data_IF_421613829076
#
_entry.id   IF_421613829076
#
_cell.length_a   1.000
_cell.length_b   1.000
_cell.length_c   1.000
_cell.angle_alpha   90.00
_cell.angle_beta   90.00
_cell.angle_gamma   90.00
#
_symmetry.space_group_name_H-M   'P 1'
#
loop_
_entity.id
_entity.type
_entity.pdbx_description
1 polymer ?
#
# COMPACT_ATOMS: atom_id res chain seq x y z
N UNK A 1 -17.16 22.09 -4.36
CA UNK A 1 -15.53 22.30 -4.31
C UNK A 1 -15.83 20.93 -5.52
N UNK A 2 -15.13 21.21 -6.58
CA UNK A 2 -15.31 20.61 -7.77
C UNK A 2 -14.11 19.35 -7.48
N UNK A 3 -13.94 18.74 -7.71
CA UNK A 3 -12.66 17.95 -7.93
C UNK A 3 -12.13 17.74 -9.65
N UNK A 4 -11.48 17.96 -9.74
CA UNK A 4 -11.11 17.72 -11.46
C UNK A 4 -10.91 15.96 -11.49
N UNK A 5 -11.59 15.32 -12.15
CA UNK A 5 -11.42 14.18 -12.35
C UNK A 5 -10.58 13.53 -13.26
N UNK A 6 -9.25 13.50 -12.46
CA UNK A 6 -8.31 12.66 -14.06
C UNK A 6 -8.65 11.50 -14.36
N UNK A 7 -8.61 10.94 -15.05
CA UNK A 7 -9.54 9.55 -15.99
C UNK A 7 -8.27 8.74 -15.30
N UNK A 8 -7.35 8.20 -15.18
CA UNK A 8 -6.49 7.34 -14.50
C UNK A 8 -6.77 7.26 -12.90
N UNK A 9 -7.48 7.86 -12.20
CA UNK A 9 -8.33 7.25 -10.40
C UNK A 9 -9.23 6.97 -10.75
N UNK A 10 -9.99 6.20 -11.58
CA UNK A 10 -11.19 6.07 -12.01
C UNK A 10 -11.30 4.58 -11.17
N UNK A 11 -10.81 3.84 -10.76
CA UNK A 11 -10.87 2.53 -9.81
C UNK A 11 -10.82 2.95 -8.62
N UNK A 12 -10.46 4.08 -8.17
CA UNK A 12 -10.81 4.34 -6.44
C UNK A 12 -12.00 4.52 -5.88
N UNK A 13 -12.64 4.90 -7.38
CA UNK A 13 -13.87 5.49 -6.81
C UNK A 13 -15.18 4.91 -5.65
N UNK A 14 -14.78 3.50 -5.94
CA UNK A 14 -15.56 2.64 -4.96
C UNK A 14 -14.77 1.64 -3.77
N UNK A 15 -13.35 2.06 -4.11
CA UNK A 15 -12.65 2.11 -2.61
C UNK A 15 -12.25 2.98 -1.32
N UNK A 16 -13.09 2.99 -0.68
CA UNK A 16 -12.30 4.36 -0.07
C UNK A 16 -11.30 3.99 0.90
N UNK A 17 -10.44 4.64 1.03
CA UNK A 17 -9.14 4.36 1.30
C UNK A 17 -9.03 5.69 2.77
N UNK A 18 -8.57 5.64 3.50
CA UNK A 18 -8.08 6.27 4.85
C UNK A 18 -6.53 6.88 4.47
N UNK A 19 -5.48 6.13 3.98
CA UNK A 19 -4.41 6.69 3.99
C UNK A 19 -3.57 6.09 2.78
N UNK A 20 -2.87 7.06 1.71
CA UNK A 20 -2.56 7.31 1.10
C UNK A 20 -0.52 7.07 1.04
N UNK A 21 -0.02 6.16 0.60
CA UNK A 21 1.72 6.35 0.93
C UNK A 21 2.47 5.95 -0.30
N UNK A 22 2.41 7.30 -1.08
CA UNK A 22 3.06 7.33 -2.24
C UNK A 22 4.87 7.36 -2.07
N UNK A 23 5.79 6.14 -2.91
CA UNK A 23 6.91 5.35 -2.22
C UNK A 23 6.85 4.33 -1.53
N UNK A 24 7.06 3.17 -1.44
CA UNK A 24 7.29 1.90 -1.63
C UNK A 24 8.59 0.99 -0.94
N UNK A 25 10.03 2.67 -0.94
CA UNK A 25 11.08 1.76 -0.71
C UNK A 25 11.04 1.75 0.91
N UNK A 26 12.22 1.60 1.35
CA UNK A 26 12.56 1.01 2.87
C UNK A 26 11.88 1.77 3.69
N UNK A 27 11.27 3.22 3.58
CA UNK A 27 10.64 3.85 4.56
C UNK A 27 9.37 3.97 4.65
N UNK A 28 8.93 3.56 3.39
CA UNK A 28 7.08 4.13 2.83
C UNK A 28 6.42 2.81 2.83
N UNK A 29 6.82 1.35 2.61
CA UNK A 29 6.61 0.15 3.12
C UNK A 29 6.34 -0.10 4.56
N UNK A 30 7.26 -0.02 5.08
CA UNK A 30 7.28 -0.19 6.42
C UNK A 30 5.95 0.85 7.05
N UNK A 31 6.04 2.01 6.67
CA UNK A 31 5.18 2.59 7.18
C UNK A 31 3.57 2.77 6.70
N UNK A 32 3.18 1.87 5.56
CA UNK A 32 2.49 1.94 4.88
C UNK A 32 1.56 0.45 5.55
N UNK A 33 2.67 -0.52 6.19
CA UNK A 33 2.26 -1.71 6.58
C UNK A 33 2.19 -1.15 8.19
N UNK A 34 2.51 0.18 8.98
CA UNK A 34 2.09 0.23 10.46
C UNK A 34 0.75 0.97 10.42
N UNK A 35 0.15 1.49 9.67
CA UNK A 35 -0.94 1.86 9.01
C UNK A 35 -1.83 1.41 9.11
N UNK A 36 -1.63 0.58 7.83
CA UNK A 36 -2.61 -0.93 8.10
C UNK A 36 -2.79 -1.91 9.41
N UNK A 37 -1.58 -1.76 10.12
CA UNK A 37 -1.72 -2.54 11.58
C UNK A 37 -2.54 -1.49 12.21
N UNK A 38 -2.13 -0.40 12.49
CA UNK A 38 -3.54 0.32 13.15
C UNK A 38 -5.23 0.44 12.83
N UNK A 39 -5.20 -0.26 11.74
CA UNK A 39 -6.39 -0.41 11.09
C UNK A 39 -7.03 0.60 9.90
N UNK A 40 -6.09 1.08 9.79
CA UNK A 40 -6.46 2.17 8.79
C UNK A 40 -6.37 1.20 7.09
N UNK A 41 -7.47 1.16 6.29
CA UNK A 41 -7.06 1.21 4.81
C UNK A 41 -6.01 1.83 4.25
N UNK A 42 -4.95 1.05 3.65
CA UNK A 42 -3.85 1.74 3.34
C UNK A 42 -4.26 1.46 1.69
N UNK A 43 -3.66 2.78 0.70
CA UNK A 43 -3.39 2.28 -0.76
C UNK A 43 -1.78 3.00 -0.59
N UNK A 44 -0.88 1.41 -1.24
CA UNK A 44 0.47 1.79 -1.33
C UNK A 44 0.42 2.11 -2.56
N UNK A 45 1.52 3.45 -3.25
CA UNK A 45 2.00 3.60 -4.68
C UNK A 45 3.03 3.74 -5.03
N UNK A 46 3.59 3.27 -6.16
CA UNK A 46 5.18 3.10 -5.93
C UNK A 46 5.32 3.53 -7.64
N UNK A 47 6.16 4.13 -8.25
CA UNK A 47 6.62 4.07 -9.87
C UNK A 47 7.00 3.20 -10.11
N UNK A 48 7.78 2.33 -9.61
CA UNK A 48 8.19 0.90 -9.95
C UNK A 48 7.68 -0.50 -10.02
N UNK A 49 6.99 -0.63 -11.29
CA UNK A 49 6.40 -1.85 -11.13
C UNK A 49 6.89 -3.33 -10.61
N UNK A 50 8.01 -3.55 -10.47
CA UNK A 50 8.92 -4.12 -10.21
C UNK A 50 9.07 -4.70 -8.63
N UNK A 51 9.30 -3.44 -7.78
CA UNK A 51 9.11 -2.78 -6.47
C UNK A 51 7.90 -3.20 -6.11
N UNK A 52 6.74 -3.27 -6.83
CA UNK A 52 5.13 -3.41 -6.46
C UNK A 52 4.76 -4.88 -6.91
N UNK A 53 5.82 -5.74 -7.48
CA UNK A 53 5.83 -6.88 -7.78
C UNK A 53 6.60 -7.92 -6.78
N UNK A 54 7.77 -7.45 -6.56
CA UNK A 54 8.33 -8.07 -5.03
C UNK A 54 7.24 -8.02 -3.96
N UNK A 55 6.48 -6.63 -3.52
CA UNK A 55 6.02 -7.09 -2.67
C UNK A 55 4.99 -7.71 -2.21
N UNK A 56 3.95 -7.95 -3.80
CA UNK A 56 2.78 -9.01 -4.47
C UNK A 56 2.99 -10.59 -3.61
N UNK A 57 4.96 -10.65 -3.91
CA UNK A 57 5.30 -11.86 -3.70
C UNK A 57 5.96 -12.16 -2.35
N UNK A 58 6.16 -11.35 -1.20
CA UNK A 58 6.59 -11.12 -0.29
C UNK A 58 8.35 -10.80 -0.20
N UNK A 59 8.52 -10.57 -1.34
CA UNK A 59 10.30 -11.20 -1.80
C UNK A 59 11.15 -9.56 -1.57
N UNK A 60 10.59 -8.98 -1.14
CA UNK A 60 11.11 -7.38 -0.32
C UNK A 60 12.26 -7.49 0.66
N UNK A 61 13.08 -6.80 0.77
CA UNK A 61 13.94 -6.60 1.56
C UNK A 61 13.26 -5.75 2.81
N UNK A 62 13.00 -6.12 4.43
CA UNK A 62 12.20 -5.87 5.14
C UNK A 62 12.75 -6.79 6.63
N UNK A 63 12.82 -5.96 7.65
CA UNK A 63 13.02 -6.31 8.89
C UNK A 63 12.20 -7.57 9.63
N UNK A 64 12.08 -9.19 9.88
CA UNK A 64 11.44 -9.83 10.32
C UNK A 64 9.83 -9.56 10.65
N UNK A 65 9.67 -8.65 11.50
CA UNK A 65 8.55 -7.88 11.89
C UNK A 65 7.95 -7.34 11.36
N UNK A 66 8.50 -6.68 9.95
CA UNK A 66 7.71 -5.73 8.95
C UNK A 66 7.32 -6.99 7.63
N UNK A 67 8.07 -8.48 7.95
CA UNK A 67 7.71 -9.56 6.99
C UNK A 67 6.62 -10.16 7.56
N UNK A 68 6.19 -10.26 8.63
CA UNK A 68 4.97 -10.71 9.22
C UNK A 68 3.59 -10.03 9.26
N UNK A 69 4.02 -8.69 9.11
CA UNK A 69 3.14 -7.32 9.11
C UNK A 69 2.46 -7.55 7.28
N UNK A 70 3.54 -7.69 6.65
CA UNK A 70 3.76 -7.93 4.80
C UNK A 70 2.48 -8.85 4.87
N UNK A 71 3.03 -9.83 5.26
CA UNK A 71 2.14 -11.36 5.08
C UNK A 71 0.48 -11.14 5.39
N UNK A 72 0.04 -10.87 6.94
CA UNK A 72 -0.93 -10.46 7.16
C UNK A 72 -1.87 -8.94 6.11
N UNK A 73 -0.87 -8.27 5.85
CA UNK A 73 -1.47 -6.75 5.12
C UNK A 73 -2.09 -7.71 3.62
N UNK A 74 -1.10 -8.73 2.79
CA UNK A 74 -1.21 -9.08 1.73
C UNK A 74 -2.71 -10.18 2.01
N UNK A 75 -3.18 -10.52 2.91
CA UNK A 75 -4.24 -11.76 3.41
C UNK A 75 -5.77 -10.81 3.58
N UNK A 76 -5.67 -9.17 3.66
CA UNK A 76 -6.69 -8.39 3.63
C UNK A 76 -7.25 -7.72 2.36
N UNK A 77 -8.10 -7.24 2.71
CA UNK A 77 -9.00 -6.43 1.76
C UNK A 77 -8.74 -5.29 2.17
N UNK A 78 -8.07 -5.07 2.75
CA UNK A 78 -8.14 -3.45 2.69
C UNK A 78 -6.65 -3.11 2.62
N UNK A 79 -5.60 -3.73 2.38
CA UNK A 79 -4.41 -2.95 2.11
C UNK A 79 -3.78 -2.98 0.45
#
# INVERSE_FOLDING_TARGET
MTVLQVPEFRHLAEAVYDVAIVGLGYVGLPTALSFHAAGARVVGIDIDPGRLAAIRDGGVDLLPSDQQRLREALEADSF
#
